data_IF_268495245561
#
_entry.id   IF_268495245561
#
_cell.length_a   1.000
_cell.length_b   1.000
_cell.length_c   1.000
_cell.angle_alpha   90.00
_cell.angle_beta   90.00
_cell.angle_gamma   90.00
#
_symmetry.space_group_name_H-M   'P 1'
#
loop_
_entity.id
_entity.type
_entity.pdbx_description
1 polymer ?
#
# COMPACT_ATOMS: atom_id res chain seq x y z
N UNK A 1 -2.45 -6.06 -8.94
CA UNK A 1 -3.43 -5.82 -9.95
C UNK A 1 -3.29 -6.64 -10.55
N UNK A 2 -1.82 -6.35 -11.78
CA UNK A 2 -1.62 -7.34 -12.91
C UNK A 2 -1.36 -8.65 -12.72
N UNK A 3 -0.53 -9.87 -11.60
CA UNK A 3 -0.65 -10.50 -10.76
C UNK A 3 -1.94 -11.28 -10.70
N UNK A 4 -3.52 -10.45 -10.02
CA UNK A 4 -4.15 -10.84 -10.31
C UNK A 4 -5.50 -10.58 -11.22
N UNK A 5 -4.85 -10.66 -12.52
CA UNK A 5 -5.98 -10.68 -13.76
C UNK A 5 -6.32 -9.31 -14.26
N UNK A 6 -5.87 -7.99 -13.39
CA UNK A 6 -5.84 -6.77 -14.62
C UNK A 6 -5.79 -6.47 -15.48
N UNK A 7 -6.06 -5.88 -16.70
CA UNK A 7 -5.65 -5.81 -17.47
C UNK A 7 -4.60 -6.93 -18.73
N UNK A 8 -4.98 -7.93 -17.67
CA UNK A 8 -3.99 -9.07 -18.33
C UNK A 8 -5.08 -10.33 -20.12
N UNK A 9 -4.44 -10.56 -20.63
CA UNK A 9 -4.89 -11.47 -21.78
C UNK A 9 -6.24 -12.42 -21.00
N UNK A 10 -6.98 -13.26 -22.12
CA UNK A 10 -8.13 -13.79 -21.82
C UNK A 10 -6.79 -15.22 -21.00
N UNK A 11 -8.03 -15.70 -19.90
CA UNK A 11 -7.12 -16.96 -19.45
C UNK A 11 -6.73 -17.86 -20.53
N UNK A 12 -6.25 -18.34 -20.51
CA UNK A 12 -5.39 -19.10 -21.16
C UNK A 12 -4.30 -19.23 -22.79
N UNK A 13 -4.02 -18.16 -22.75
CA UNK A 13 -3.58 -17.31 -23.97
C UNK A 13 -2.09 -17.12 -23.68
N UNK A 14 -1.17 -17.30 -24.23
CA UNK A 14 0.26 -17.38 -23.92
C UNK A 14 0.40 -15.85 -24.33
N UNK A 15 0.99 -14.88 -23.67
CA UNK A 15 0.93 -13.36 -24.02
C UNK A 15 2.36 -13.35 -25.16
N UNK A 16 1.48 -11.73 -25.96
CA UNK A 16 2.68 -11.81 -26.91
C UNK A 16 3.74 -11.42 -26.48
N UNK A 17 4.68 -10.54 -27.18
CA UNK A 17 6.11 -10.05 -26.73
C UNK A 17 5.98 -8.70 -26.15
N UNK A 18 4.42 -8.19 -27.27
CA UNK A 18 3.88 -6.14 -26.73
C UNK A 18 3.73 -6.45 -24.94
N UNK A 19 2.70 -7.46 -25.32
CA UNK A 19 1.86 -7.56 -23.98
C UNK A 19 3.25 -8.08 -22.45
N UNK A 20 4.07 -8.64 -22.88
CA UNK A 20 4.95 -8.82 -21.76
C UNK A 20 5.47 -7.41 -21.35
N UNK A 21 5.89 -6.99 -22.29
CA UNK A 21 6.52 -5.03 -22.36
C UNK A 21 5.62 -4.15 -21.76
N UNK A 22 4.19 -4.40 -21.77
CA UNK A 22 3.23 -3.41 -21.01
C UNK A 22 2.87 -3.72 -19.68
N UNK A 23 3.08 -5.12 -19.32
CA UNK A 23 3.10 -5.36 -18.16
C UNK A 23 4.22 -4.93 -17.20
N UNK A 24 5.39 -5.42 -17.83
CA UNK A 24 6.77 -4.68 -17.32
C UNK A 24 6.76 -3.19 -17.72
N UNK A 25 6.14 -2.36 -18.31
CA UNK A 25 6.04 -1.00 -17.89
C UNK A 25 5.29 -0.36 -16.84
N UNK A 26 3.84 -1.73 -16.86
CA UNK A 26 3.02 -1.23 -15.66
C UNK A 26 3.66 -1.42 -14.06
N UNK A 27 4.36 -2.76 -14.24
CA UNK A 27 5.28 -3.04 -12.77
C UNK A 27 6.04 -2.22 -12.14
N UNK A 28 6.51 -1.67 -13.27
CA UNK A 28 7.65 -0.63 -13.28
C UNK A 28 7.30 0.65 -12.50
N UNK A 29 6.52 1.20 -13.03
CA UNK A 29 5.45 2.42 -12.73
C UNK A 29 4.67 2.45 -11.31
N UNK A 30 3.96 0.87 -11.19
CA UNK A 30 2.84 1.37 -10.08
C UNK A 30 4.34 0.63 -8.76
N UNK A 31 5.47 0.37 -9.11
CA UNK A 31 6.87 -0.33 -8.05
C UNK A 31 7.22 1.61 -7.34
N UNK A 32 7.58 2.23 -8.93
CA UNK A 32 8.21 3.91 -8.35
C UNK A 32 6.55 4.34 -7.96
N UNK A 33 5.63 4.35 -7.95
CA UNK A 33 4.34 4.87 -7.02
C UNK A 33 4.59 4.43 -5.69
N UNK A 34 4.98 3.43 -5.29
CA UNK A 34 4.46 2.16 -4.32
C UNK A 34 6.16 3.39 -3.28
N UNK A 35 7.23 3.69 -4.26
CA UNK A 35 8.25 3.40 -3.31
C UNK A 35 8.03 4.57 -2.99
N UNK A 36 7.49 6.03 -3.74
CA UNK A 36 6.95 7.43 -2.94
C UNK A 36 6.27 7.26 -1.55
N UNK A 37 5.51 6.35 -1.41
CA UNK A 37 4.54 6.07 -0.01
C UNK A 37 5.15 5.58 0.25
N UNK A 38 5.93 4.56 0.73
CA UNK A 38 7.05 4.29 1.24
C UNK A 38 8.08 5.22 1.93
N UNK A 39 8.57 6.09 1.09
CA UNK A 39 9.35 7.21 1.36
C UNK A 39 8.67 7.94 2.29
N UNK A 40 7.39 8.57 1.81
CA UNK A 40 6.58 9.32 3.02
C UNK A 40 6.55 8.64 3.98
N UNK A 41 6.57 7.54 4.27
CA UNK A 41 5.85 6.40 5.99
C UNK A 41 7.22 6.76 6.62
N UNK A 42 8.36 6.46 5.84
CA UNK A 42 9.58 6.68 6.51
C UNK A 42 9.68 8.12 6.62
N UNK A 43 9.61 8.83 5.97
CA UNK A 43 9.83 10.61 6.25
C UNK A 43 8.91 10.89 6.93
N UNK A 44 7.98 10.41 7.28
CA UNK A 44 6.79 11.33 7.98
C UNK A 44 7.33 10.71 9.54
N UNK A 45 7.82 9.55 9.70
CA UNK A 45 8.07 8.94 11.23
C UNK A 45 9.43 9.75 11.79
N UNK A 46 10.20 9.90 10.46
CA UNK A 46 11.71 10.33 10.93
C UNK A 46 11.98 11.93 11.37
N UNK A 47 11.02 12.87 10.05
CA UNK A 47 10.75 14.35 10.57
C UNK A 47 10.36 14.73 12.35
N UNK A 48 9.38 13.56 12.33
CA UNK A 48 8.49 13.85 13.34
C UNK A 48 8.45 12.90 14.87
N UNK A 49 9.77 12.15 14.59
CA UNK A 49 10.18 11.55 16.55
C UNK A 49 11.37 11.64 16.02
N UNK A 50 12.39 11.68 15.19
CA UNK A 50 14.00 11.30 15.36
C UNK A 50 14.69 12.71 14.84
N UNK A 51 13.95 14.12 14.33
CA UNK A 51 14.50 15.24 14.02
C UNK A 51 15.67 15.26 12.89
N UNK A 52 14.51 14.62 11.79
CA UNK A 52 14.89 14.45 10.18
C UNK A 52 14.89 15.83 9.21
N UNK A 53 16.02 16.64 9.34
CA UNK A 53 15.64 17.97 8.51
C UNK A 53 15.02 18.07 7.23
N UNK A 54 14.60 18.52 6.61
CA UNK A 54 14.07 19.14 5.29
C UNK A 54 15.10 18.91 4.27
N UNK A 55 16.07 18.87 4.31
CA UNK A 55 17.15 18.57 3.37
C UNK A 55 17.93 16.92 3.46
N UNK A 56 17.58 16.46 4.64
CA UNK A 56 17.64 14.98 4.70
C UNK A 56 16.36 14.39 4.33
N UNK A 57 15.24 14.84 4.57
CA UNK A 57 13.95 14.31 3.84
C UNK A 57 14.17 14.23 2.20
N UNK A 58 14.76 15.68 1.44
CA UNK A 58 14.89 15.88 0.15
C UNK A 58 16.15 14.62 -0.39
N UNK A 59 17.30 14.57 0.31
CA UNK A 59 18.47 13.72 -0.18
C UNK A 59 17.65 12.17 -0.05
N UNK A 60 16.99 11.58 1.01
CA UNK A 60 16.23 10.46 1.21
C UNK A 60 15.47 10.16 0.00
N UNK A 61 14.45 11.17 -0.68
CA UNK A 61 13.25 10.95 -1.53
C UNK A 61 14.18 10.81 -3.05
N UNK A 62 15.51 11.39 -3.43
CA UNK A 62 16.28 11.43 -4.29
C UNK A 62 16.81 9.90 -4.66
N UNK A 63 17.52 9.14 -3.03
CA UNK A 63 18.41 8.55 -3.54
C UNK A 63 17.00 7.16 -3.43
N UNK A 64 15.98 7.10 -2.62
CA UNK A 64 15.33 5.78 -2.47
C UNK A 64 13.61 6.20 -3.37
N UNK A 65 13.35 7.09 -3.98
CA UNK A 65 12.76 7.09 -5.13
C UNK A 65 13.12 7.66 -6.04
N UNK A 66 14.43 7.99 -6.56
CA UNK A 66 14.75 8.22 -7.95
C UNK A 66 14.14 9.63 -8.22
N UNK A 67 13.23 10.63 -7.00
CA UNK A 67 13.01 11.87 -7.74
C UNK A 67 14.52 13.24 -8.17
N UNK A 68 13.72 13.84 -9.01
CA UNK A 68 14.52 15.38 -9.23
C UNK A 68 14.56 15.95 -8.14
N UNK A 69 15.87 16.90 -7.37
CA UNK A 69 15.39 17.51 -6.83
C UNK A 69 14.27 18.49 -5.88
N UNK A 70 13.79 19.28 -7.34
CA UNK A 70 12.87 19.89 -7.20
C UNK A 70 11.23 19.29 -6.38
N UNK A 71 11.13 18.36 -7.35
CA UNK A 71 9.85 17.68 -6.37
C UNK A 71 9.95 16.55 -5.33
N UNK A 72 11.66 16.13 -5.24
CA UNK A 72 12.20 15.69 -3.83
C UNK A 72 11.88 16.76 -2.48
N UNK A 73 12.12 17.90 -2.46
CA UNK A 73 12.34 18.92 -2.03
C UNK A 73 10.84 19.43 -1.84
N UNK A 74 9.63 19.32 -2.50
CA UNK A 74 7.98 19.49 -2.54
C UNK A 74 7.44 18.36 -1.50
N UNK A 75 8.23 16.79 -1.51
CA UNK A 75 7.46 16.10 -0.91
C UNK A 75 8.09 16.39 0.61
N UNK A 76 9.42 16.95 0.69
CA UNK A 76 10.23 16.59 1.62
C UNK A 76 9.53 18.06 3.04
N UNK A 77 8.97 18.97 1.97
CA UNK A 77 8.58 20.59 2.72
C UNK A 77 6.96 20.09 2.75
N UNK A 78 6.59 18.68 2.08
CA UNK A 78 4.95 18.10 3.20
C UNK A 78 4.69 17.66 4.18
N UNK A 79 6.06 16.80 4.06
CA UNK A 79 6.30 16.62 5.62
C UNK A 79 6.21 16.95 6.59
N UNK A 80 6.40 18.31 6.35
CA UNK A 80 6.91 19.37 7.96
C UNK A 80 5.33 19.55 8.27
N UNK A 81 3.91 19.89 7.77
CA UNK A 81 2.87 20.06 7.73
C UNK A 81 1.78 18.71 7.74
N UNK A 82 1.96 18.21 7.31
CA UNK A 82 1.22 16.73 6.64
C UNK A 82 1.78 15.58 7.10
N UNK A 83 1.56 14.86 8.28
CA UNK A 83 1.76 13.88 9.11
C UNK A 83 1.07 12.90 8.50
N UNK A 84 -0.03 12.68 8.22
CA UNK A 84 -0.86 11.66 7.88
C UNK A 84 -0.31 11.09 6.31
N UNK A 85 0.52 11.80 5.60
CA UNK A 85 0.78 11.73 4.22
C UNK A 85 1.77 9.96 4.05
N UNK A 86 1.85 9.74 5.46
CA UNK A 86 2.24 8.18 5.47
C UNK A 86 1.58 7.34 5.53
N UNK A 87 0.31 7.63 5.80
CA UNK A 87 -0.98 6.27 6.09
C UNK A 87 -1.24 5.87 4.35
N UNK A 88 -0.96 6.19 3.73
CA UNK A 88 -1.07 5.44 2.32
C UNK A 88 -0.56 3.98 2.21
N UNK A 89 0.65 3.91 2.81
CA UNK A 89 1.09 2.80 2.79
C UNK A 89 0.67 1.77 4.01
N UNK A 90 0.70 2.64 5.15
CA UNK A 90 0.22 1.78 6.50
C UNK A 90 -1.23 1.08 6.14
N UNK A 91 -2.02 1.93 5.63
CA UNK A 91 -3.52 1.87 5.82
C UNK A 91 -3.44 0.34 4.21
N UNK A 92 -2.84 0.64 3.80
CA UNK A 92 -2.05 -0.76 2.49
C UNK A 92 -1.74 -2.58 3.12
N UNK A 93 -0.92 -1.71 4.19
CA UNK A 93 -0.48 -2.74 4.92
C UNK A 93 -1.42 -3.88 6.10
N UNK A 94 -2.28 -2.74 6.76
CA UNK A 94 -3.31 -3.24 7.37
C UNK A 94 -3.91 -3.89 6.83
N UNK A 95 -4.82 -3.72 6.12
CA UNK A 95 -5.70 -4.33 4.75
C UNK A 95 -5.26 -5.76 4.79
N UNK A 96 -3.89 -5.55 3.78
CA UNK A 96 -3.50 -6.75 3.07
C UNK A 96 -3.02 -7.71 4.72
N UNK A 97 -2.81 -7.09 5.96
CA UNK A 97 -2.86 -8.02 6.76
C UNK A 97 -4.43 -8.92 6.90
N UNK A 98 -5.60 -7.77 7.15
CA UNK A 98 -6.88 -8.13 7.41
C UNK A 98 -7.22 -9.07 6.23
N UNK A 99 -6.89 -9.01 5.49
CA UNK A 99 -7.31 -9.61 4.01
C UNK A 99 -6.41 -11.10 3.99
N UNK A 100 -5.38 -11.04 4.60
CA UNK A 100 -4.79 -12.40 5.06
C UNK A 100 -4.94 -13.37 6.29
N UNK A 101 -5.57 -12.56 7.21
CA UNK A 101 -6.28 -12.94 8.31
C UNK A 101 -7.74 -13.55 8.07
N UNK A 102 -8.41 -12.95 7.56
CA UNK A 102 -9.63 -13.27 6.86
C UNK A 102 -9.40 -14.44 5.92
N UNK A 103 -8.15 -14.53 5.14
CA UNK A 103 -8.66 -15.80 4.22
C UNK A 103 -7.85 -16.58 5.05
N UNK A 104 -7.18 -16.74 6.56
CA UNK A 104 -6.67 -17.96 7.14
C UNK A 104 -8.00 -18.72 7.94
N UNK A 105 -9.48 -17.37 8.13
CA UNK A 105 -10.44 -17.32 8.84
C UNK A 105 -11.10 -18.56 7.77
N UNK A 106 -11.08 -18.09 6.34
CA UNK A 106 -12.69 -18.42 5.92
C UNK A 106 -12.09 -20.39 5.34
N UNK A 107 -10.80 -20.01 4.79
CA UNK A 107 -9.89 -21.65 4.23
C UNK A 107 -10.81 -21.49 2.62
N UNK A 108 -10.99 -22.90 2.65
CA UNK A 108 -11.61 -23.06 1.58
C UNK A 108 -12.86 -22.43 0.75
N UNK A 109 -13.41 -21.99 2.31
CA UNK A 109 -14.60 -20.63 2.03
C UNK A 109 -14.36 -19.42 1.00
N UNK A 110 -13.22 -19.00 0.92
CA UNK A 110 -12.62 -17.76 1.10
C UNK A 110 -12.59 -17.47 -0.53
N UNK A 111 -13.45 -16.17 -0.24
CA UNK A 111 -13.05 -15.52 -2.11
C UNK A 111 -12.79 -13.73 -1.85
N UNK A 112 -11.98 -13.59 -2.96
CA UNK A 112 -11.68 -12.42 -2.93
C UNK A 112 -12.43 -10.69 -2.56
N UNK A 113 -14.01 -11.74 -3.51
CA UNK A 113 -14.91 -11.20 -4.47
C UNK A 113 -15.67 -10.50 -2.56
N UNK A 114 -15.94 -12.06 -1.89
CA UNK A 114 -16.84 -11.75 -0.22
C UNK A 114 -16.22 -10.97 0.04
N UNK A 115 -14.33 -11.02 0.20
CA UNK A 115 -13.55 -10.00 1.31
C UNK A 115 -13.85 -8.62 1.08
N UNK A 116 -13.83 -8.12 -0.07
CA UNK A 116 -14.20 -6.68 -1.02
C UNK A 116 -15.32 -6.40 -0.54
N UNK A 117 -16.19 -7.05 -0.93
CA UNK A 117 -17.53 -7.05 -0.33
C UNK A 117 -18.14 -6.77 0.88
N UNK A 118 -17.68 -7.29 2.26
CA UNK A 118 -17.67 -7.13 3.28
C UNK A 118 -16.85 -5.66 4.05
N UNK A 119 -16.36 -5.46 3.57
CA UNK A 119 -14.78 -4.70 3.87
C UNK A 119 -15.61 -3.44 3.56
N UNK A 120 -16.36 -3.36 2.57
CA UNK A 120 -16.97 -2.02 1.90
C UNK A 120 -18.35 -1.98 2.53
N UNK A 121 -19.03 -2.56 3.08
CA UNK A 121 -20.28 -2.58 3.17
C UNK A 121 -20.32 -1.98 4.58
N UNK A 122 -19.03 -1.76 5.30
CA UNK A 122 -18.74 -1.48 6.93
C UNK A 122 -18.65 0.33 6.49
N UNK A 123 -17.87 0.83 5.15
CA UNK A 123 -17.75 2.03 5.08
C UNK A 123 -16.39 2.39 5.28
N UNK A 124 -16.23 3.91 6.29
CA UNK A 124 -14.80 4.02 6.20
C UNK A 124 -14.26 3.59 8.18
N UNK A 125 -14.30 3.00 8.35
CA UNK A 125 -14.41 2.53 10.16
C UNK A 125 -12.54 2.14 10.13
N UNK A 126 -11.56 2.94 11.15
CA UNK A 126 -10.91 2.21 11.52
C UNK A 126 -10.61 0.78 11.57
N UNK A 127 -8.92 0.29 10.19
CA UNK A 127 -8.34 -1.06 10.47
C UNK A 127 -9.01 -1.72 11.69
N UNK A 128 -8.54 -1.31 12.71
CA UNK A 128 -9.03 -2.02 14.08
C UNK A 128 -10.21 -2.45 13.92
N UNK A 129 -11.38 -1.60 14.03
CA UNK A 129 -12.42 -1.79 13.91
C UNK A 129 -13.02 -2.79 12.98
N UNK A 130 -12.45 -3.17 11.22
CA UNK A 130 -13.15 -3.51 10.77
C UNK A 130 -12.79 -4.90 11.15
N UNK A 131 -11.29 -5.32 12.07
CA UNK A 131 -11.00 -6.40 12.33
C UNK A 131 -12.19 -7.42 13.55
N UNK A 132 -12.43 -6.18 13.74
CA UNK A 132 -13.49 -6.68 14.94
C UNK A 132 -15.13 -7.08 14.54
N UNK A 133 -15.07 -6.77 13.50
CA UNK A 133 -16.42 -6.71 12.66
C UNK A 133 -16.19 -7.96 11.47
N UNK A 134 -15.11 -8.23 11.08
CA UNK A 134 -14.68 -8.91 10.14
C UNK A 134 -14.10 -10.49 11.18
N UNK A 135 -13.51 -10.16 11.67
CA UNK A 135 -12.80 -11.69 12.14
C UNK A 135 -13.84 -12.21 13.67
N UNK A 136 -13.37 -13.56 13.49
CA UNK A 136 -14.49 -14.06 14.81
C UNK A 136 -13.26 -14.21 15.30
N UNK A 137 -12.04 -14.33 15.37
CA UNK A 137 -11.01 -14.44 16.32
C UNK A 137 -10.53 -13.16 16.99
N UNK A 138 -10.94 -12.97 18.31
CA UNK A 138 -10.87 -12.11 19.06
C UNK A 138 -9.22 -11.73 19.56
N UNK A 139 -8.46 -12.98 18.95
CA UNK A 139 -6.85 -12.25 19.51
C UNK A 139 -6.39 -11.42 18.64
N UNK A 140 -6.80 -11.62 17.44
CA UNK A 140 -6.32 -11.60 16.33
C UNK A 140 -6.65 -9.90 16.15
N UNK A 141 -7.82 -8.97 16.83
CA UNK A 141 -8.26 -7.82 16.81
C UNK A 141 -7.14 -6.49 16.30
N UNK A 142 -6.17 -7.12 17.75
CA UNK A 142 -4.47 -5.69 17.75
C UNK A 142 -4.17 -6.11 16.87
N UNK A 143 -4.08 -7.36 16.10
CA UNK A 143 -3.03 -7.92 15.10
C UNK A 143 -3.00 -7.04 14.14
N UNK A 144 -2.80 -5.58 13.64
CA UNK A 144 -2.87 -4.80 12.98
C UNK A 144 -1.79 -4.79 11.67
N UNK A 145 -0.93 -4.99 12.09
CA UNK A 145 0.73 -5.53 11.06
C UNK A 145 1.44 -6.75 11.51
#
# INVERSE_FOLDING_TARGET
MIDEGFGGAAPNAKPSEDEIQRAAKYRMVQAQAAMLRLCRLCVSIKMHTQGMSVEDATKFFQENCFMEEKPARAEAMRGTFDLAYGNYSLGKLEILKLRADYQAQEGDKFSLKKFHDELLNHGMLPIRLLREVMLKDKAKWDEVL
#
